data_IF_347439988276
#
_entry.id   IF_347439988276
#
_cell.length_a   1.000
_cell.length_b   1.000
_cell.length_c   1.000
_cell.angle_alpha   90.00
_cell.angle_beta   90.00
_cell.angle_gamma   90.00
#
_symmetry.space_group_name_H-M   'P 1'
#
loop_
_entity.id
_entity.type
_entity.pdbx_description
1 polymer ?
#
# COMPACT_ATOMS: atom_id res chain seq x y z
N UNK A 1 -20.45 64.39 21.91
CA UNK A 1 -20.95 63.52 22.63
C UNK A 1 -21.52 62.59 21.14
N UNK A 2 -20.96 61.79 20.49
CA UNK A 2 -21.88 60.90 19.65
C UNK A 2 -22.81 60.39 20.40
N UNK A 3 -23.49 59.52 20.56
CA UNK A 3 -25.22 58.86 21.53
C UNK A 3 -24.65 57.43 21.76
N UNK A 4 -25.22 56.98 22.47
CA UNK A 4 -24.72 55.60 22.84
C UNK A 4 -25.47 55.19 21.83
N UNK A 5 -27.33 55.83 21.62
CA UNK A 5 -27.92 55.08 20.69
C UNK A 5 -27.41 54.39 19.53
N UNK A 6 -26.63 55.09 18.74
CA UNK A 6 -25.79 54.31 17.45
C UNK A 6 -25.06 53.06 18.16
N UNK A 7 -24.78 53.03 18.87
CA UNK A 7 -24.17 51.54 19.39
C UNK A 7 -25.29 50.47 19.73
N UNK A 8 -26.15 50.92 20.78
CA UNK A 8 -27.16 50.12 21.03
C UNK A 8 -28.16 49.73 19.23
N UNK A 9 -28.17 50.42 18.39
CA UNK A 9 -28.94 50.37 17.16
C UNK A 9 -28.34 49.25 16.35
N UNK A 10 -26.76 49.42 16.61
CA UNK A 10 -25.70 48.22 15.82
C UNK A 10 -25.84 47.01 16.64
N UNK A 11 -25.95 46.90 17.89
CA UNK A 11 -26.34 45.67 18.88
C UNK A 11 -27.82 44.90 18.51
N UNK A 12 -28.80 45.57 18.28
CA UNK A 12 -29.72 45.27 17.88
C UNK A 12 -29.84 44.73 16.55
N UNK A 13 -29.33 45.03 15.82
CA UNK A 13 -29.11 44.42 14.63
C UNK A 13 -28.41 43.36 14.26
N UNK A 14 -27.14 43.47 14.78
CA UNK A 14 -26.75 42.28 15.17
C UNK A 14 -27.34 40.87 15.47
N UNK A 15 -28.16 40.98 16.53
CA UNK A 15 -28.75 40.04 17.67
C UNK A 15 -30.12 39.62 16.28
N UNK A 16 -30.48 40.64 15.53
CA UNK A 16 -31.19 39.63 14.39
C UNK A 16 -30.95 39.30 13.83
N UNK A 17 -29.97 39.20 13.26
CA UNK A 17 -29.15 38.30 11.84
C UNK A 17 -28.61 37.22 12.90
N UNK A 18 -28.15 37.31 14.13
CA UNK A 18 -27.92 36.17 15.13
C UNK A 18 -29.01 34.95 15.24
N UNK A 19 -30.08 35.50 15.52
CA UNK A 19 -31.50 35.11 15.52
C UNK A 19 -31.71 34.32 14.24
N UNK A 20 -31.75 34.86 12.94
CA UNK A 20 -32.23 34.71 12.11
C UNK A 20 -31.36 33.49 11.46
N UNK A 21 -29.81 33.45 11.31
CA UNK A 21 -28.91 32.69 11.86
C UNK A 21 -29.23 31.23 12.01
N UNK A 22 -29.65 31.39 13.18
CA UNK A 22 -30.05 30.69 14.37
C UNK A 22 -31.53 29.65 14.05
N UNK A 23 -32.14 30.46 13.74
CA UNK A 23 -33.33 29.70 13.46
C UNK A 23 -33.28 29.37 11.72
N UNK A 24 -32.62 29.44 11.04
CA UNK A 24 -32.31 28.42 9.48
C UNK A 24 -31.22 27.49 10.15
N UNK A 25 -30.39 27.29 10.56
CA UNK A 25 -29.65 26.18 11.08
C UNK A 25 -30.52 25.32 11.99
N UNK A 26 -31.30 25.45 13.21
CA UNK A 26 -32.49 25.06 13.49
C UNK A 26 -33.27 24.33 12.67
N UNK A 27 -33.58 25.03 11.91
CA UNK A 27 -34.30 24.47 10.63
C UNK A 27 -34.04 23.08 9.72
N UNK A 28 -32.70 23.25 9.25
CA UNK A 28 -31.84 21.93 9.17
C UNK A 28 -32.11 20.74 8.95
N UNK A 29 -32.90 19.72 8.32
CA UNK A 29 -33.19 18.45 9.06
C UNK A 29 -32.10 18.02 9.72
N UNK A 30 -31.58 17.40 9.05
CA UNK A 30 -29.94 16.95 9.82
C UNK A 30 -29.70 16.87 11.41
N UNK A 31 -29.44 18.54 11.15
CA UNK A 31 -29.60 19.16 12.82
C UNK A 31 -30.55 19.27 13.70
N UNK A 32 -31.80 19.32 12.96
CA UNK A 32 -33.26 18.73 13.72
C UNK A 32 -33.01 17.63 14.25
N UNK A 33 -32.80 16.59 13.70
CA UNK A 33 -33.09 15.34 14.03
C UNK A 33 -31.47 15.44 15.23
N UNK A 34 -30.37 15.29 14.89
CA UNK A 34 -29.55 15.51 15.83
C UNK A 34 -30.42 16.04 17.51
N UNK A 35 -30.99 17.40 17.14
CA UNK A 35 -31.71 18.28 18.46
C UNK A 35 -32.48 17.32 19.11
N UNK A 36 -33.37 16.22 18.48
CA UNK A 36 -34.56 16.11 18.90
C UNK A 36 -33.81 14.39 19.30
N UNK A 37 -32.78 13.66 19.05
CA UNK A 37 -31.92 12.40 19.62
C UNK A 37 -31.03 12.92 20.87
N UNK A 38 -30.93 14.14 21.31
CA UNK A 38 -30.30 14.38 22.02
C UNK A 38 -31.27 15.87 23.15
N UNK A 39 -32.72 15.54 22.98
CA UNK A 39 -33.62 16.46 23.57
C UNK A 39 -32.94 16.61 25.61
N UNK A 40 -32.48 15.03 26.05
CA UNK A 40 -32.41 15.15 27.35
C UNK A 40 -31.03 15.60 27.62
N UNK A 41 -29.40 16.00 26.66
CA UNK A 41 -28.55 16.34 26.93
C UNK A 41 -28.59 17.72 26.61
N UNK A 42 -29.36 18.39 25.52
CA UNK A 42 -29.12 19.73 25.00
C UNK A 42 -29.88 20.70 25.98
N UNK A 43 -29.28 22.29 26.07
CA UNK A 43 -29.62 23.69 26.45
C UNK A 43 -30.02 24.42 25.25
N UNK A 44 -30.89 25.19 25.67
CA UNK A 44 -30.86 26.18 24.82
C UNK A 44 -28.87 27.33 25.21
N UNK A 45 -28.67 27.26 25.72
CA UNK A 45 -27.39 27.75 25.97
C UNK A 45 -26.40 27.50 25.07
N UNK A 46 -26.79 25.70 25.17
CA UNK A 46 -25.28 25.26 24.89
C UNK A 46 -25.52 25.12 23.23
N UNK A 47 -26.75 25.26 22.89
CA UNK A 47 -27.36 25.55 21.14
C UNK A 47 -26.71 27.37 20.72
N UNK A 48 -27.15 27.95 21.45
CA UNK A 48 -26.05 29.19 21.40
C UNK A 48 -24.56 29.17 21.67
N UNK A 49 -24.48 29.07 22.18
CA UNK A 49 -22.84 28.87 22.81
C UNK A 49 -21.92 27.62 20.95
N UNK A 50 -22.82 27.60 20.87
CA UNK A 50 -22.16 26.34 19.53
C UNK A 50 -22.76 26.59 18.20
N UNK A 51 -23.76 27.47 18.00
CA UNK A 51 -24.13 28.22 16.93
C UNK A 51 -23.13 27.96 15.37
N UNK A 52 -22.11 28.35 15.76
CA UNK A 52 -21.22 28.22 14.68
C UNK A 52 -20.81 26.86 14.33
N UNK A 53 -20.65 25.53 15.51
CA UNK A 53 -20.60 24.44 15.00
C UNK A 53 -21.81 23.76 14.24
N UNK A 54 -22.88 24.55 14.31
CA UNK A 54 -23.96 23.71 13.95
C UNK A 54 -24.51 24.65 12.87
N UNK A 55 -23.89 25.47 12.00
CA UNK A 55 -23.76 26.02 11.09
C UNK A 55 -22.42 25.60 10.36
N UNK A 56 -21.45 25.24 10.62
CA UNK A 56 -20.38 24.47 10.47
C UNK A 56 -20.71 23.02 9.59
N UNK A 57 -21.86 22.76 10.40
CA UNK A 57 -22.21 21.32 9.68
C UNK A 57 -23.28 21.20 8.40
N UNK A 58 -24.57 21.96 8.98
CA UNK A 58 -25.04 22.31 8.41
C UNK A 58 -24.40 22.86 6.86
N UNK A 59 -23.91 23.39 6.68
CA UNK A 59 -22.74 23.49 5.28
C UNK A 59 -21.97 22.53 4.06
N UNK A 60 -21.58 21.66 5.21
CA UNK A 60 -21.39 20.52 5.06
C UNK A 60 -22.36 19.10 4.08
N UNK A 61 -21.63 18.45 3.38
CA UNK A 61 -22.70 17.57 2.90
C UNK A 61 -22.00 16.18 3.87
N UNK A 62 -23.57 15.68 4.67
CA UNK A 62 -23.66 14.20 5.53
C UNK A 62 -23.83 13.16 4.74
N UNK A 63 -24.19 13.03 3.76
CA UNK A 63 -24.49 11.55 3.34
C UNK A 63 -23.53 11.71 1.80
N UNK A 64 -23.27 10.21 1.65
CA UNK A 64 -22.32 10.44 0.78
C UNK A 64 -23.25 9.91 -0.68
N UNK A 65 -23.07 10.95 -2.17
CA UNK A 65 -23.55 10.77 -3.16
C UNK A 65 -23.11 10.19 -4.27
N UNK A 66 -22.17 9.68 -4.27
CA UNK A 66 -20.99 9.23 -5.14
C UNK A 66 -20.45 9.58 -5.78
N UNK A 67 -19.74 10.83 -5.26
CA UNK A 67 -18.73 11.47 -5.90
C UNK A 67 -17.34 11.09 -5.22
N UNK A 68 -16.39 11.38 -6.39
CA UNK A 68 -15.17 10.91 -6.17
C UNK A 68 -14.41 11.72 -5.11
N UNK A 69 -12.99 11.41 -4.85
CA UNK A 69 -12.01 11.94 -3.82
C UNK A 69 -11.57 13.19 -4.11
N UNK A 70 -11.23 13.65 -5.68
CA UNK A 70 -10.84 14.50 -5.97
C UNK A 70 -11.70 15.84 -5.55
N UNK A 71 -13.30 15.45 -6.10
CA UNK A 71 -14.43 16.69 -5.82
C UNK A 71 -15.35 16.53 -4.89
N UNK A 72 -14.85 15.91 -3.55
CA UNK A 72 -14.95 15.89 -2.39
C UNK A 72 -15.59 17.44 -1.63
N UNK A 73 -16.93 17.48 -1.73
CA UNK A 73 -17.37 19.09 -1.00
C UNK A 73 -17.24 19.32 0.12
N UNK A 74 -16.81 18.77 1.33
CA UNK A 74 -16.50 18.63 2.51
C UNK A 74 -15.45 19.67 2.58
N UNK A 75 -15.35 20.08 3.91
CA UNK A 75 -14.10 21.02 4.23
C UNK A 75 -12.94 20.11 4.58
N UNK A 76 -13.44 19.00 5.34
CA UNK A 76 -11.96 18.52 5.43
C UNK A 76 -12.16 16.94 4.32
N UNK A 77 -10.93 17.41 3.30
CA UNK A 77 -11.07 16.80 1.93
C UNK A 77 -11.84 14.99 2.54
N UNK A 78 -11.92 13.91 1.83
CA UNK A 78 -12.58 13.28 1.88
C UNK A 78 -13.74 12.38 3.24
N UNK A 79 -14.10 13.28 3.77
CA UNK A 79 -14.69 12.84 5.19
C UNK A 79 -15.99 13.39 5.34
N UNK A 80 -17.07 13.44 6.00
CA UNK A 80 -18.28 13.82 6.47
C UNK A 80 -18.53 14.12 7.68
N UNK A 81 -18.79 15.30 7.95
CA UNK A 81 -18.71 15.61 9.86
C UNK A 81 -20.20 14.53 10.47
N UNK A 82 -19.91 14.47 11.30
CA UNK A 82 -20.47 13.92 12.23
C UNK A 82 -21.32 15.32 13.41
N UNK A 83 -22.23 15.39 14.18
CA UNK A 83 -22.28 15.94 15.20
C UNK A 83 -22.59 15.14 16.76
N UNK A 84 -21.89 15.16 17.93
CA UNK A 84 -21.81 14.22 18.73
C UNK A 84 -21.63 15.91 19.89
N UNK A 85 -21.94 15.36 20.84
CA UNK A 85 -22.15 16.11 22.44
C UNK A 85 -20.85 15.42 23.14
N UNK A 86 -20.37 16.10 23.64
CA UNK A 86 -18.77 16.09 24.61
C UNK A 86 -18.71 17.34 25.78
N UNK A 87 -18.94 16.95 26.80
CA UNK A 87 -18.61 17.82 28.48
C UNK A 87 -19.38 19.00 28.01
N UNK A 88 -20.81 18.85 28.05
CA UNK A 88 -21.85 19.78 27.71
C UNK A 88 -21.42 20.93 26.43
N UNK A 89 -21.03 20.34 25.45
CA UNK A 89 -20.49 21.40 24.34
C UNK A 89 -20.87 20.31 22.96
N UNK A 90 -21.47 21.33 22.03
CA UNK A 90 -21.95 20.01 20.45
C UNK A 90 -20.53 20.21 19.70
N UNK A 91 -19.84 19.19 19.22
CA UNK A 91 -19.01 19.38 18.16
C UNK A 91 -19.38 18.59 17.30
N UNK A 92 -18.41 18.61 16.11
CA UNK A 92 -18.14 17.99 14.94
C UNK A 92 -16.88 16.77 15.13
N UNK A 93 -16.85 15.88 14.70
CA UNK A 93 -16.15 14.51 13.94
C UNK A 93 -15.94 14.16 12.86
N UNK A 94 -15.18 14.34 12.31
CA UNK A 94 -15.02 13.82 10.79
C UNK A 94 -14.45 12.49 10.38
N UNK A 95 -15.67 11.75 10.02
CA UNK A 95 -15.36 10.38 9.77
C UNK A 95 -15.19 10.18 8.33
N UNK A 96 -14.83 9.33 8.10
CA UNK A 96 -14.03 9.11 6.15
C UNK A 96 -15.45 8.85 5.55
N UNK A 97 -15.21 9.69 4.68
CA UNK A 97 -16.21 9.38 3.60
C UNK A 97 -15.76 7.97 2.77
N UNK A 98 -16.91 7.15 2.20
CA UNK A 98 -16.92 6.63 1.10
C UNK A 98 -15.60 6.59 0.33
N UNK A 99 -15.25 7.73 0.36
CA UNK A 99 -14.69 8.71 -1.64
C UNK A 99 -13.53 8.13 -0.60
N UNK A 100 -12.90 8.79 0.08
CA UNK A 100 -11.71 8.38 0.84
C UNK A 100 -11.47 6.90 1.25
N UNK A 101 -12.25 6.42 1.54
CA UNK A 101 -12.19 4.59 1.60
C UNK A 101 -11.48 4.14 0.39
N UNK A 102 -12.67 4.53 -0.12
CA UNK A 102 -11.87 4.06 -2.22
C UNK A 102 -10.39 4.57 -2.75
N UNK A 103 -10.57 5.47 -2.62
CA UNK A 103 -9.30 6.21 -2.96
C UNK A 103 -7.83 5.97 -2.19
N UNK A 104 -7.95 5.57 -0.78
CA UNK A 104 -6.75 5.06 0.20
C UNK A 104 -6.94 3.60 -0.27
N UNK A 105 -7.79 2.53 -0.41
CA UNK A 105 -8.01 1.18 -1.05
C UNK A 105 -7.04 1.11 -2.77
N UNK A 106 -7.85 1.97 -3.08
CA UNK A 106 -7.22 2.06 -4.69
C UNK A 106 -5.34 2.21 -4.68
N UNK A 107 -4.74 3.40 -4.05
CA UNK A 107 -3.53 4.01 -3.48
C UNK A 107 -3.00 2.58 -2.61
N UNK A 108 -3.98 2.11 -1.81
CA UNK A 108 -2.91 0.81 -1.35
C UNK A 108 -2.83 0.47 -1.80
N UNK A 109 -3.93 -0.42 -2.53
CA UNK A 109 -3.45 -1.17 -3.79
C UNK A 109 -2.72 -1.52 -5.06
N UNK A 110 -2.74 -0.30 -5.01
CA UNK A 110 -1.53 0.40 -6.06
C UNK A 110 0.18 0.50 -5.81
N UNK A 111 0.35 0.31 -4.03
CA UNK A 111 1.39 0.13 -3.28
C UNK A 111 1.58 -1.22 -3.09
N UNK A 112 0.35 -1.90 -3.31
CA UNK A 112 0.69 -3.30 -2.49
C UNK A 112 1.33 -3.80 -3.85
N UNK A 113 1.20 -4.13 -5.41
CA UNK A 113 2.10 -4.31 -6.17
C UNK A 113 2.81 -2.72 -6.80
N UNK A 114 3.82 -2.77 -6.29
CA UNK A 114 4.80 -1.57 -6.38
C UNK A 114 5.65 -2.36 -7.57
N UNK A 115 4.62 -2.40 -8.72
CA UNK A 115 5.38 -3.07 -10.01
C UNK A 115 6.89 -1.94 -10.77
N UNK A 116 7.74 -1.90 -10.37
CA UNK A 116 9.09 -1.62 -11.48
C UNK A 116 9.03 -2.21 -12.39
N UNK A 117 8.42 -1.87 -13.50
CA UNK A 117 8.47 -2.01 -15.24
C UNK A 117 8.02 -3.41 -15.50
N UNK A 118 7.13 -4.11 -14.43
CA UNK A 118 6.62 -5.84 -14.88
C UNK A 118 5.60 -5.05 -16.61
N UNK A 119 5.24 -6.07 -17.52
CA UNK A 119 3.78 -6.10 -18.41
C UNK A 119 2.85 -6.83 -17.65
N UNK A 120 2.25 -6.03 -18.05
CA UNK A 120 0.32 -6.06 -17.40
C UNK A 120 0.11 -6.99 -17.38
N UNK A 121 0.28 -7.88 -18.15
CA UNK A 121 -0.47 -9.49 -18.23
C UNK A 121 0.22 -10.49 -16.71
N UNK A 122 1.43 -10.19 -16.35
CA UNK A 122 1.90 -10.50 -14.93
C UNK A 122 1.31 -9.93 -13.71
N UNK A 123 0.72 -8.56 -13.88
CA UNK A 123 0.13 -8.48 -12.72
C UNK A 123 -1.47 -8.62 -12.83
N UNK A 124 -1.99 -9.45 -13.42
CA UNK A 124 -3.17 -10.33 -13.97
C UNK A 124 -3.31 -11.71 -13.30
N UNK A 125 -2.50 -12.40 -13.47
CA UNK A 125 -1.98 -13.53 -13.29
C UNK A 125 -3.08 -14.08 -11.78
N UNK A 126 -3.39 -15.19 -11.80
CA UNK A 126 -4.74 -16.09 -10.96
C UNK A 126 -3.84 -17.58 -10.52
N UNK A 127 -3.71 -18.09 -9.39
CA UNK A 127 -3.19 -18.91 -8.87
C UNK A 127 -3.84 -19.98 -9.73
N UNK A 128 -5.24 -20.49 -10.11
CA UNK A 128 -6.25 -20.82 -10.90
C UNK A 128 -5.82 -21.26 -12.11
N UNK A 129 -5.12 -19.80 -12.91
CA UNK A 129 -4.69 -20.05 -13.71
C UNK A 129 -3.37 -20.58 -13.91
N UNK A 130 -2.43 -20.99 -13.19
CA UNK A 130 -1.36 -21.75 -13.44
C UNK A 130 -1.51 -23.44 -13.69
N UNK A 131 -1.68 -23.39 -15.12
CA UNK A 131 -1.98 -24.43 -15.78
C UNK A 131 -1.83 -25.65 -15.47
N UNK A 132 -3.05 -26.20 -14.47
CA UNK A 132 -2.98 -27.49 -13.99
C UNK A 132 -2.21 -28.98 -14.96
N UNK A 133 -1.40 -29.05 -15.94
CA UNK A 133 -1.53 -29.86 -17.48
C UNK A 133 0.17 -30.79 -16.92
N UNK A 134 1.02 -30.25 -15.69
CA UNK A 134 2.11 -30.93 -15.06
C UNK A 134 2.45 -30.67 -13.58
N UNK A 135 2.57 -32.17 -13.19
CA UNK A 135 2.50 -32.24 -11.68
C UNK A 135 3.29 -31.31 -11.00
N UNK A 136 4.47 -30.78 -11.31
CA UNK A 136 5.37 -29.96 -10.59
C UNK A 136 4.95 -28.87 -10.73
N UNK A 137 4.08 -28.21 -11.51
CA UNK A 137 3.31 -27.30 -11.63
C UNK A 137 2.15 -27.22 -10.33
N UNK A 138 1.53 -28.20 -10.31
CA UNK A 138 0.45 -28.27 -8.89
C UNK A 138 1.27 -28.72 -7.80
N UNK A 139 2.55 -28.65 -8.07
CA UNK A 139 3.39 -28.63 -6.38
C UNK A 139 3.70 -26.96 -5.92
N UNK A 140 4.14 -26.48 -7.11
CA UNK A 140 4.32 -25.11 -6.85
C UNK A 140 2.95 -24.36 -6.22
N UNK A 141 2.08 -24.52 -7.16
CA UNK A 141 0.48 -23.81 -6.84
C UNK A 141 0.01 -23.93 -5.65
N UNK A 142 -0.10 -24.95 -5.45
CA UNK A 142 -0.26 -25.58 -3.19
C UNK A 142 0.99 -25.43 -2.54
N UNK A 143 2.23 -25.26 -3.24
CA UNK A 143 2.87 -24.52 -1.94
C UNK A 143 3.22 -22.63 -2.09
N UNK A 144 2.32 -22.69 -3.16
CA UNK A 144 1.97 -20.91 -2.71
C UNK A 144 0.98 -20.10 -2.27
N UNK A 145 -0.36 -21.68 -2.49
CA UNK A 145 -1.17 -21.12 -1.97
C UNK A 145 -1.10 -21.25 -0.53
N UNK A 146 -0.22 -22.31 0.04
CA UNK A 146 -0.13 -22.89 1.74
C UNK A 146 0.82 -21.13 2.37
N UNK A 147 1.70 -20.89 1.29
CA UNK A 147 2.31 -19.99 1.76
C UNK A 147 2.00 -18.43 1.95
N UNK A 148 0.93 -18.01 1.30
CA UNK A 148 -0.05 -17.59 1.21
C UNK A 148 -1.11 -17.41 2.16
N UNK A 149 -1.32 -18.23 2.85
CA UNK A 149 -2.62 -18.80 4.08
C UNK A 149 -1.67 -18.46 5.19
N UNK A 150 -0.34 -19.08 5.68
CA UNK A 150 0.45 -18.92 6.28
C UNK A 150 0.67 -17.68 6.96
N UNK A 151 1.34 -16.66 5.32
CA UNK A 151 1.35 -15.33 5.61
C UNK A 151 0.07 -14.50 6.17
N UNK A 152 -1.45 -14.92 5.69
CA UNK A 152 -2.58 -14.78 6.15
C UNK A 152 -2.72 -14.45 7.61
N UNK A 153 -2.42 -16.26 7.79
CA UNK A 153 -2.09 -16.28 9.62
C UNK A 153 -1.02 -15.36 10.08
N UNK A 154 -0.43 -15.01 10.21
CA UNK A 154 0.98 -14.08 10.40
C UNK A 154 2.22 -15.43 11.10
N UNK A 155 2.06 -16.26 10.05
CA UNK A 155 3.16 -17.37 10.75
C UNK A 155 4.47 -17.02 9.55
N UNK A 156 5.77 -17.45 10.27
CA UNK A 156 6.89 -17.35 9.72
C UNK A 156 7.02 -18.40 8.72
N UNK A 157 7.33 -18.05 7.10
CA UNK A 157 7.16 -18.24 6.07
C UNK A 157 8.72 -18.60 5.51
N UNK A 158 9.26 -19.26 4.87
CA UNK A 158 9.87 -18.97 3.54
C UNK A 158 9.15 -18.60 2.12
N UNK A 159 9.85 -18.19 1.31
CA UNK A 159 9.47 -17.85 0.36
C UNK A 159 9.44 -18.69 -0.85
N UNK A 160 9.09 -18.56 -2.06
CA UNK A 160 9.71 -19.80 -3.00
C UNK A 160 10.97 -18.92 -4.22
N UNK A 161 12.01 -20.43 -4.73
CA UNK A 161 12.61 -19.96 -5.23
C UNK A 161 12.04 -20.62 -6.63
N UNK A 162 11.99 -19.33 -7.82
CA UNK A 162 11.48 -20.28 -9.32
C UNK A 162 12.69 -20.07 -10.29
N UNK A 163 12.75 -21.35 -10.68
CA UNK A 163 14.16 -21.53 -11.24
C UNK A 163 13.95 -22.26 -12.08
N UNK A 164 14.91 -22.12 -13.84
CA UNK A 164 14.71 -22.98 -14.90
C UNK A 164 14.81 -22.16 -15.93
N UNK A 165 14.24 -22.52 -17.33
CA UNK A 165 14.52 -22.30 -18.58
C UNK A 165 13.31 -20.97 -18.93
N UNK A 166 13.62 -19.96 -19.61
CA UNK A 166 13.16 -18.64 -20.14
C UNK A 166 11.61 -19.20 -20.61
N UNK A 167 11.00 -18.26 -20.31
CA UNK A 167 9.39 -18.46 -20.87
C UNK A 167 8.39 -19.88 -19.92
N UNK A 168 9.13 -20.40 -19.18
CA UNK A 168 8.11 -20.99 -18.10
C UNK A 168 7.45 -20.67 -17.35
N UNK A 169 6.99 -19.31 -17.20
CA UNK A 169 5.79 -19.07 -16.34
C UNK A 169 6.53 -18.42 -15.12
N UNK A 170 7.69 -18.66 -14.64
CA UNK A 170 8.36 -17.77 -12.88
C UNK A 170 7.39 -16.71 -13.13
N UNK A 171 7.68 -15.67 -13.64
CA UNK A 171 7.15 -14.21 -13.43
C UNK A 171 5.59 -14.67 -13.50
N UNK A 172 5.09 -15.32 -13.71
CA UNK A 172 3.55 -15.13 -13.97
C UNK A 172 3.48 -15.77 -12.67
N UNK A 173 3.87 -16.73 -12.00
CA UNK A 173 3.58 -17.60 -10.61
C UNK A 173 4.12 -16.42 -9.41
N UNK A 174 5.28 -15.58 -9.38
CA UNK A 174 5.13 -14.42 -8.81
C UNK A 174 3.79 -13.39 -8.73
N UNK A 175 3.57 -13.31 -9.76
CA UNK A 175 2.24 -12.26 -10.22
C UNK A 175 1.49 -13.02 -9.57
N UNK A 176 0.81 -13.96 -9.67
CA UNK A 176 -0.21 -15.32 -9.11
C UNK A 176 -0.56 -15.23 -7.26
N UNK A 177 1.17 -15.14 -6.81
CA UNK A 177 1.27 -15.65 -5.47
C UNK A 177 0.81 -13.70 -4.73
N UNK A 178 1.40 -12.65 -5.48
CA UNK A 178 0.84 -11.06 -5.41
C UNK A 178 -0.26 -11.32 -5.23
N UNK A 179 -1.56 -11.75 -6.62
CA UNK A 179 -2.64 -11.36 -6.60
C UNK A 179 -3.39 -12.18 -5.58
N UNK A 180 -3.14 -13.31 -5.05
CA UNK A 180 -3.26 -13.97 -4.23
C UNK A 180 -3.19 -12.53 -3.08
N UNK A 181 -2.24 -12.88 -2.52
CA UNK A 181 -1.73 -11.87 -1.19
C UNK A 181 -2.54 -10.90 -1.19
N UNK A 182 -2.92 -10.11 -2.16
CA UNK A 182 -3.86 -8.46 -2.63
C UNK A 182 -5.36 -9.40 -2.23
N UNK A 183 -5.91 -10.19 -2.53
CA UNK A 183 -6.90 -11.11 -2.52
C UNK A 183 -7.00 -10.81 -0.94
N UNK A 184 -6.49 -11.29 -0.06
CA UNK A 184 -6.25 -10.99 1.25
C UNK A 184 -5.90 -10.10 1.80
N UNK A 185 -6.05 -8.89 1.17
CA UNK A 185 -5.72 -7.25 1.61
C UNK A 185 -3.84 -7.28 2.32
N UNK A 186 -3.41 -8.05 1.78
CA UNK A 186 -1.77 -8.15 2.24
C UNK A 186 -1.16 -7.12 1.12
N UNK A 187 0.10 -6.54 1.91
CA UNK A 187 0.86 -5.95 1.01
C UNK A 187 1.97 -6.80 0.12
N UNK A 188 2.41 -6.18 -0.99
CA UNK A 188 3.70 -6.98 -1.28
C UNK A 188 4.22 -6.42 -2.38
N UNK A 189 5.56 -6.36 -2.79
CA UNK A 189 6.31 -5.86 -3.52
C UNK A 189 6.86 -6.71 -4.52
N UNK A 190 6.79 -6.51 -5.97
CA UNK A 190 7.39 -7.25 -7.11
C UNK A 190 8.79 -6.27 -8.07
N UNK A 191 9.85 -6.74 -7.68
CA UNK A 191 10.66 -5.78 -8.23
C UNK A 191 11.61 -6.35 -9.52
N UNK A 192 11.41 -6.21 -10.60
CA UNK A 192 12.23 -6.92 -11.75
C UNK A 192 13.74 -6.23 -11.61
N UNK A 193 14.55 -7.18 -10.93
CA UNK A 193 15.86 -6.58 -10.79
C UNK A 193 16.92 -5.78 -11.45
N UNK A 194 16.96 -6.53 -12.64
CA UNK A 194 18.36 -5.87 -13.84
C UNK A 194 17.96 -4.25 -13.97
N UNK A 195 16.22 -4.24 -13.78
CA UNK A 195 15.80 -2.72 -13.92
C UNK A 195 16.02 -2.09 -12.80
N UNK A 196 15.64 -2.01 -11.91
CA UNK A 196 15.56 -1.96 -10.47
C UNK A 196 17.33 -1.46 -10.38
N UNK A 197 18.26 -2.49 -10.71
CA UNK A 197 19.56 -1.96 -10.30
C UNK A 197 19.62 -0.85 -11.24
N UNK A 198 19.44 -0.46 -12.56
CA UNK A 198 19.60 0.38 -13.85
C UNK A 198 18.93 1.80 -13.10
N UNK A 199 17.94 1.34 -12.28
CA UNK A 199 17.13 3.07 -11.81
C UNK A 199 17.95 3.55 -10.37
N UNK A 200 18.73 2.44 -9.71
CA UNK A 200 19.51 2.86 -8.72
C UNK A 200 20.92 3.53 -9.30
N UNK A 201 21.33 2.77 -10.02
CA UNK A 201 22.84 3.42 -10.60
C UNK A 201 22.72 4.76 -11.18
N UNK A 202 21.38 5.32 -11.61
CA UNK A 202 21.15 6.67 -11.88
C UNK A 202 20.45 7.87 -10.68
N UNK A 203 20.82 7.46 -9.67
CA UNK A 203 20.42 8.05 -8.47
C UNK A 203 21.83 7.64 -7.54
N UNK A 204 22.74 7.16 -7.98
CA UNK A 204 24.24 7.53 -7.14
C UNK A 204 24.75 8.44 -6.97
N UNK A 205 24.32 9.78 -7.62
CA UNK A 205 25.09 10.82 -7.44
C UNK A 205 24.65 11.62 -6.86
N UNK A 206 22.98 11.71 -6.24
CA UNK A 206 22.80 12.31 -5.72
C UNK A 206 22.04 12.09 -4.36
N UNK A 207 22.97 10.68 -3.56
CA UNK A 207 22.09 9.76 -2.65
C UNK A 207 20.72 9.05 -2.70
N UNK A 208 19.70 9.73 -3.41
CA UNK A 208 18.41 9.25 -3.61
C UNK A 208 18.28 7.59 -3.73
N UNK A 209 19.50 6.70 -4.13
CA UNK A 209 19.63 5.19 -4.42
C UNK A 209 18.96 4.47 -3.30
N UNK A 210 19.58 5.22 -1.91
CA UNK A 210 19.75 4.38 -0.42
C UNK A 210 17.91 4.83 -0.30
N UNK A 211 17.09 5.62 0.03
CA UNK A 211 15.81 5.94 0.25
C UNK A 211 15.28 5.19 -0.51
N UNK A 212 15.15 4.89 -1.96
CA UNK A 212 14.68 4.07 -2.91
C UNK A 212 15.11 2.29 -2.67
N UNK A 213 16.29 1.98 -2.07
CA UNK A 213 16.74 0.77 -1.61
C UNK A 213 16.26 0.23 0.02
N UNK A 214 16.03 1.30 0.81
CA UNK A 214 15.55 1.17 2.07
C UNK A 214 14.03 0.94 1.83
N UNK A 215 13.33 1.55 1.26
CA UNK A 215 11.31 1.03 0.72
C UNK A 215 11.55 -0.70 -0.14
N UNK A 216 12.14 -0.87 -0.86
CA UNK A 216 12.16 -2.04 -0.84
C UNK A 216 12.83 -3.01 -0.51
N UNK A 217 13.83 -2.87 0.22
CA UNK A 217 14.38 -3.41 1.98
C UNK A 217 13.51 -3.78 2.97
N UNK A 218 12.54 -2.83 3.19
CA UNK A 218 11.83 -2.98 4.51
C UNK A 218 10.26 -3.42 3.70
N UNK A 219 10.10 -3.55 2.73
CA UNK A 219 8.68 -3.79 1.82
C UNK A 219 8.19 -5.55 3.23
N UNK A 220 7.02 -5.65 3.58
CA UNK A 220 6.72 -6.78 4.17
C UNK A 220 6.66 -8.01 3.76
N UNK A 221 6.48 -7.68 2.32
CA UNK A 221 6.60 -9.27 1.17
C UNK A 221 7.38 -8.66 0.27
N UNK A 222 8.53 -9.58 -0.29
CA UNK A 222 9.40 -8.84 -1.17
C UNK A 222 9.28 -9.98 -2.51
N UNK A 223 8.85 -9.66 -4.25
CA UNK A 223 9.29 -10.76 -4.73
C UNK A 223 10.54 -10.23 -5.81
N UNK A 224 11.76 -10.92 -5.91
CA UNK A 224 12.64 -10.35 -6.95
C UNK A 224 12.57 -11.23 -8.14
N UNK A 225 12.08 -10.61 -9.02
CA UNK A 225 11.75 -11.23 -10.18
C UNK A 225 13.25 -11.02 -11.24
N UNK A 226 13.60 -12.23 -12.00
CA UNK A 226 14.47 -12.84 -12.61
C UNK A 226 15.98 -12.09 -12.04
N UNK A 227 16.53 -12.76 -10.62
CA UNK A 227 17.46 -12.90 -10.57
C UNK A 227 18.93 -13.43 -11.08
N UNK A 228 19.97 -12.67 -11.20
CA UNK A 228 21.19 -13.20 -12.41
C UNK A 228 20.67 -12.86 -13.72
N UNK A 229 19.63 -12.00 -14.46
CA UNK A 229 19.86 -11.35 -15.43
C UNK A 229 20.48 -10.08 -15.63
N UNK A 230 20.90 -9.50 -14.33
CA UNK A 230 22.08 -7.95 -14.24
C UNK A 230 23.55 -8.80 -14.44
N UNK A 231 23.83 -7.16 -15.24
CA UNK A 231 25.31 -7.46 -14.94
C UNK A 231 25.88 -7.67 -13.48
N UNK A 232 26.69 -8.33 -13.40
CA UNK A 232 27.12 -8.53 -11.54
C UNK A 232 27.97 -7.27 -11.86
N UNK A 233 28.37 -6.50 -10.97
CA UNK A 233 28.88 -5.64 -10.46
C UNK A 233 29.83 -5.60 -9.15
N UNK A 234 30.72 -5.63 -8.71
CA UNK A 234 31.46 -5.46 -6.87
C UNK A 234 30.04 -4.85 -6.20
N UNK A 235 29.91 -3.61 -6.76
CA UNK A 235 29.02 -2.71 -6.13
C UNK A 235 27.28 -3.25 -6.02
N UNK A 236 26.82 -3.93 -7.58
CA UNK A 236 25.58 -4.34 -6.84
C UNK A 236 26.01 -5.70 -6.56
N UNK A 237 26.60 -6.32 -6.55
CA UNK A 237 26.71 -7.41 -5.52
C UNK A 237 26.68 -7.35 -3.57
N UNK A 238 27.80 -6.23 -3.54
CA UNK A 238 27.89 -5.68 -2.17
C UNK A 238 27.51 -4.51 -1.49
N UNK A 239 26.82 -3.48 -2.41
CA UNK A 239 25.87 -2.33 -2.14
C UNK A 239 24.73 -2.25 -1.69
N UNK A 240 24.14 -3.35 -3.00
CA UNK A 240 22.41 -3.95 -3.32
C UNK A 240 22.20 -4.58 -2.63
N UNK A 241 22.17 -5.96 -3.46
CA UNK A 241 21.81 -7.51 -3.27
C UNK A 241 22.27 -8.07 -2.30
N UNK A 242 23.90 -8.04 -1.40
CA UNK A 242 23.50 -8.27 -0.27
C UNK A 242 23.29 -7.71 0.74
N UNK A 243 23.25 -6.11 1.22
CA UNK A 243 22.51 -5.65 2.51
C UNK A 243 21.31 -5.99 2.46
N UNK A 244 20.45 -6.30 1.10
CA UNK A 244 19.08 -6.29 0.85
C UNK A 244 18.57 -7.66 1.21
N UNK A 245 19.23 -8.78 1.17
CA UNK A 245 19.08 -9.83 1.49
C UNK A 245 19.78 -9.90 2.75
N UNK A 246 20.64 -9.70 3.10
CA UNK A 246 21.26 -9.70 4.61
C UNK A 246 19.80 -9.40 5.53
N UNK A 247 19.35 -7.96 5.53
CA UNK A 247 18.56 -7.13 6.53
C UNK A 247 17.32 -8.03 6.18
N UNK A 248 16.81 -8.68 4.96
CA UNK A 248 15.37 -9.84 5.05
C UNK A 248 15.49 -10.68 5.95
N UNK A 249 16.69 -11.41 5.90
CA UNK A 249 17.23 -12.59 6.57
C UNK A 249 16.92 -12.57 7.88
N UNK A 250 17.69 -11.57 8.55
CA UNK A 250 17.80 -11.05 10.01
C UNK A 250 16.39 -10.42 10.51
N UNK A 251 15.43 -9.86 9.63
CA UNK A 251 13.90 -9.83 10.13
C UNK A 251 12.90 -10.69 9.83
N UNK A 252 13.64 -11.61 9.37
CA UNK A 252 12.50 -13.16 8.58
C UNK A 252 11.41 -12.33 7.52
N UNK A 253 11.72 -11.61 6.85
CA UNK A 253 10.74 -10.66 6.26
C UNK A 253 10.82 -11.92 4.96
N UNK A 254 9.64 -12.19 4.67
CA UNK A 254 9.03 -13.07 3.16
C UNK A 254 9.73 -12.46 2.39
N UNK A 255 10.47 -13.35 1.40
CA UNK A 255 11.34 -12.99 -0.03
C UNK A 255 11.37 -14.11 -1.06
N UNK A 256 10.65 -13.70 -1.79
CA UNK A 256 10.39 -14.75 -3.34
C UNK A 256 11.21 -14.79 -4.56
N UNK A 257 11.38 -15.60 -5.46
CA UNK A 257 12.67 -15.23 -6.42
C UNK A 257 12.23 -15.87 -7.72
N UNK A 258 12.44 -15.47 -8.61
CA UNK A 258 12.70 -16.44 -9.75
C UNK A 258 13.86 -16.01 -10.80
N UNK A 259 14.70 -17.12 -11.26
CA UNK A 259 15.70 -16.96 -11.96
C UNK A 259 16.10 -17.93 -12.82
N UNK A 260 16.96 -17.69 -13.80
CA UNK A 260 17.05 -18.65 -14.95
C UNK A 260 18.38 -19.82 -14.54
N UNK A 261 18.86 -19.49 -13.48
CA UNK A 261 19.85 -20.29 -12.61
C UNK A 261 19.43 -20.93 -11.34
N UNK A 262 19.74 -22.13 -11.18
CA UNK A 262 19.42 -22.55 -10.17
C UNK A 262 20.76 -21.89 -8.95
N UNK A 263 20.59 -22.74 -7.68
CA UNK A 263 21.59 -22.31 -6.95
C UNK A 263 22.98 -21.74 -6.85
N UNK A 264 23.50 -23.12 -7.58
CA UNK A 264 24.99 -23.34 -7.71
C UNK A 264 25.31 -22.23 -8.88
N UNK A 265 24.28 -22.18 -9.98
CA UNK A 265 24.60 -21.62 -11.03
C UNK A 265 24.71 -19.89 -10.75
N UNK A 266 23.65 -19.65 -9.92
CA UNK A 266 23.40 -18.43 -9.34
C UNK A 266 24.55 -18.10 -8.27
N UNK A 267 25.80 -18.78 -7.61
CA UNK A 267 26.48 -18.78 -6.82
C UNK A 267 27.54 -18.07 -8.33
N UNK A 268 28.10 -19.36 -8.90
CA UNK A 268 29.09 -19.13 -10.06
C UNK A 268 28.57 -17.58 -10.70
N UNK A 269 27.83 -17.24 -11.26
CA UNK A 269 27.33 -15.80 -12.13
C UNK A 269 27.46 -14.93 -10.64
N UNK A 270 27.48 -14.49 -9.38
CA UNK A 270 27.71 -13.53 -9.30
C UNK A 270 29.30 -13.64 -7.99
N UNK A 271 29.57 -14.82 -8.05
CA UNK A 271 31.04 -14.61 -8.32
C UNK A 271 32.06 -13.94 -8.98
N UNK A 272 31.76 -14.02 -10.41
CA UNK A 272 32.49 -13.49 -11.38
C UNK A 272 31.68 -12.27 -11.25
N UNK A 273 33.40 -11.37 -11.40
CA UNK A 273 33.16 -9.68 -12.03
C UNK A 273 34.51 -9.19 -12.41
N UNK A 274 34.47 -8.26 -12.95
CA UNK A 274 35.80 -7.67 -13.50
C UNK A 274 36.92 -7.77 -13.13
N UNK A 275 36.76 -7.43 -11.65
CA UNK A 275 38.14 -7.84 -10.58
C UNK A 275 38.53 -9.31 -10.40
N UNK A 276 38.24 -10.00 -10.55
CA UNK A 276 38.21 -11.63 -10.62
C UNK A 276 36.94 -12.10 -10.18
N UNK A 277 37.47 -13.93 -9.40
CA UNK A 277 36.47 -14.45 -8.81
C UNK A 277 36.18 -14.37 -7.64
N UNK A 278 35.35 -13.81 -6.38
CA UNK A 278 35.43 -13.43 -4.99
C UNK A 278 33.72 -14.39 -4.81
N UNK A 279 34.29 -15.91 -4.69
CA UNK A 279 33.83 -17.11 -4.46
C UNK A 279 33.12 -17.06 -2.93
N UNK A 280 33.62 -16.31 -2.13
CA UNK A 280 33.66 -16.60 -0.65
C UNK A 280 32.01 -15.28 -0.13
N UNK A 281 32.13 -14.49 -1.44
CA UNK A 281 30.89 -13.19 -1.17
C UNK A 281 29.72 -13.64 -1.89
N UNK A 282 29.28 -14.34 -3.12
CA UNK A 282 28.57 -14.85 -3.76
C UNK A 282 27.62 -16.18 -2.59
N UNK A 283 28.93 -16.77 -1.88
CA UNK A 283 28.79 -17.97 -1.56
C UNK A 283 27.65 -17.76 -0.33
N UNK A 284 28.24 -16.16 0.57
CA UNK A 284 27.63 -15.55 1.73
C UNK A 284 25.65 -14.57 1.06
N UNK A 285 25.95 -14.73 -0.30
CA UNK A 285 24.89 -14.39 -0.80
C UNK A 285 23.81 -15.53 -0.67
N UNK A 286 24.20 -16.73 -1.35
CA UNK A 286 23.71 -17.59 -2.02
C UNK A 286 23.30 -18.18 -0.68
N UNK A 287 23.96 -18.53 0.49
CA UNK A 287 23.04 -18.82 1.91
C UNK A 287 22.22 -18.19 2.27
N UNK A 288 22.35 -16.58 2.19
CA UNK A 288 21.02 -15.67 2.62
C UNK A 288 20.09 -16.69 1.62
N UNK A 289 19.86 -16.26 0.01
CA UNK A 289 18.95 -16.90 -0.51
C UNK A 289 18.33 -18.35 0.03
N UNK A 290 18.80 -19.17 0.02
CA UNK A 290 18.33 -20.64 0.77
C UNK A 290 17.84 -20.37 1.82
N UNK A 291 18.33 -19.64 2.77
CA UNK A 291 17.67 -19.43 4.43
C UNK A 291 16.28 -18.45 3.75
N UNK A 292 16.12 -17.63 3.04
CA UNK A 292 14.60 -16.73 2.86
C UNK A 292 14.43 -17.81 1.94
N UNK A 293 14.00 -18.88 1.09
CA UNK A 293 13.42 -19.61 0.06
C UNK A 293 13.44 -21.12 -0.21
N UNK A 294 12.62 -21.18 -0.73
CA UNK A 294 12.24 -22.62 -1.17
C UNK A 294 12.33 -23.09 -2.52
N UNK A 295 13.54 -23.65 -3.07
CA UNK A 295 13.96 -23.70 -4.04
C UNK A 295 12.78 -24.90 -4.92
N UNK A 296 12.32 -24.26 -6.38
CA UNK A 296 11.22 -25.43 -6.96
C UNK A 296 11.75 -25.17 -8.64
N UNK A 297 11.66 -26.11 -9.19
CA UNK A 297 12.57 -26.14 -10.46
C UNK A 297 10.76 -25.95 -11.49
N UNK A 298 11.04 -25.50 -12.43
CA UNK A 298 10.10 -25.14 -13.67
C UNK A 298 10.40 -25.42 -14.46
N UNK A 299 9.83 -26.33 -15.50
CA UNK A 299 9.88 -26.58 -16.73
C UNK A 299 9.19 -26.84 -17.20
N UNK A 300 8.41 -26.76 -18.56
CA UNK A 300 7.92 -26.54 -19.64
C UNK A 300 7.94 -26.04 -20.84
N UNK A 301 6.75 -25.70 -22.16
CA UNK A 301 7.01 -25.30 -23.08
C UNK A 301 7.39 -23.81 -22.58
N UNK A 302 8.04 -23.10 -23.87
CA UNK A 302 8.17 -21.47 -24.19
C UNK A 302 6.57 -21.00 -24.01
N UNK A 303 6.20 -20.43 -22.99
CA UNK A 303 4.55 -19.83 -23.65
C UNK A 303 4.90 -18.24 -23.62
N UNK A 304 5.51 -18.22 -24.43
CA UNK A 304 6.03 -16.76 -24.88
C UNK A 304 5.94 -16.61 -26.49
N UNK A 305 5.94 -18.08 -27.36
CA UNK A 305 5.71 -17.89 -28.03
C UNK A 305 4.27 -18.80 -28.78
N UNK A 306 3.52 -18.51 -28.31
CA UNK A 306 2.22 -19.45 -28.56
C UNK A 306 1.24 -18.06 -28.11
#
# INVERSE_FOLDING_TARGET
MKSFKNIMGASDDLNKRIEKIKQNVIKDPDVKEFLEQHQSQLTNAMIDEDLNVLQEYKDQQKHYDGHRFEECPNFVKGHVPELYIENERIKIRYLKCPCKIKHDEERFNSQLITSHHMQRDTLDAKLKDIYMTERDRLDVAMAADEICTNIANNEKVKGLYLYGPFGTGKSFILGAVANQLKSKKISSTIVYLPEFIRTLKGGFKDGSFEKKLERVREANILMLDDIGAEEVTPWVRDEIIGPLLHYRMVHELPTFFSSNFDYSELEHHLSMTRDGAEKTKAARIIERVKTLSTPYYLEGKNYRNN
#
